data_IF_884129359970
#
_entry.id   IF_884129359970
#
_cell.length_a   1.000
_cell.length_b   1.000
_cell.length_c   1.000
_cell.angle_alpha   90.00
_cell.angle_beta   90.00
_cell.angle_gamma   90.00
#
_symmetry.space_group_name_H-M   'P 1'
#
loop_
_entity.id
_entity.type
_entity.pdbx_description
1 polymer ?
#
# COMPACT_ATOMS: atom_id res chain seq x y z
N UNK A 1 14.36 32.34 37.60
CA UNK A 1 13.33 32.21 38.11
C UNK A 1 11.89 31.93 36.65
N UNK A 2 12.03 30.57 35.51
CA UNK A 2 12.40 29.61 35.88
C UNK A 2 12.81 29.37 34.60
N UNK A 3 14.17 28.84 33.90
CA UNK A 3 15.44 29.01 32.86
C UNK A 3 15.60 27.57 32.61
N UNK A 4 15.01 27.24 31.39
CA UNK A 4 15.37 25.92 30.59
C UNK A 4 14.44 24.96 30.71
N UNK A 5 13.52 24.82 30.06
CA UNK A 5 12.69 23.77 29.67
C UNK A 5 12.89 23.62 28.01
N UNK A 6 14.24 22.33 27.39
CA UNK A 6 14.81 22.13 26.07
C UNK A 6 13.26 21.95 25.18
N UNK A 7 12.56 22.69 24.65
CA UNK A 7 11.22 22.40 23.62
C UNK A 7 12.37 21.15 22.62
N UNK A 8 12.80 20.47 22.91
CA UNK A 8 13.48 19.58 22.38
C UNK A 8 13.21 18.42 22.18
N UNK A 9 12.07 17.85 23.32
CA UNK A 9 11.38 16.89 23.39
C UNK A 9 10.23 16.60 23.20
N UNK A 10 9.67 16.46 22.39
CA UNK A 10 8.66 15.23 21.90
C UNK A 10 7.90 15.23 20.72
N UNK A 11 9.00 14.93 19.53
CA UNK A 11 8.91 14.32 18.15
C UNK A 11 9.02 12.68 18.92
N UNK A 12 8.14 12.14 18.27
CA UNK A 12 7.84 10.61 18.99
C UNK A 12 9.40 9.97 17.70
N UNK A 13 10.02 9.46 19.07
CA UNK A 13 10.93 8.18 18.08
C UNK A 13 10.62 7.39 18.09
N UNK A 14 9.13 6.96 17.47
CA UNK A 14 9.11 5.70 17.40
C UNK A 14 8.87 5.87 15.33
N UNK A 15 10.04 4.29 15.57
CA UNK A 15 10.72 3.94 14.49
C UNK A 15 9.16 3.11 14.06
N UNK A 16 8.94 2.32 14.55
CA UNK A 16 8.34 1.17 13.95
C UNK A 16 7.01 1.21 14.22
N UNK A 17 5.60 0.87 14.00
CA UNK A 17 4.44 0.58 14.33
C UNK A 17 3.73 -0.52 13.29
N UNK A 18 2.95 -1.60 15.05
CA UNK A 18 2.21 -2.51 14.05
C UNK A 18 0.59 -2.19 14.56
N UNK A 19 -0.31 -2.24 14.13
CA UNK A 19 -1.14 -1.61 14.10
C UNK A 19 -2.69 -2.52 13.46
N UNK A 20 -3.62 -3.07 14.66
CA UNK A 20 -4.20 -3.69 14.18
C UNK A 20 -5.37 -3.06 14.75
N UNK A 21 -6.23 -2.27 13.56
CA UNK A 21 -7.31 -1.41 14.13
C UNK A 21 -8.57 -1.46 13.19
N UNK A 22 -9.58 -0.57 13.48
CA UNK A 22 -10.68 -0.40 12.46
C UNK A 22 -10.82 0.91 11.74
N UNK A 23 -10.91 1.21 10.74
CA UNK A 23 -10.47 2.95 10.40
C UNK A 23 -11.87 3.39 10.25
N UNK A 24 -12.98 2.38 10.56
CA UNK A 24 -14.41 3.10 10.34
C UNK A 24 -14.33 3.29 11.88
N UNK A 25 -13.97 2.73 12.78
CA UNK A 25 -14.04 3.41 14.37
C UNK A 25 -13.38 4.37 14.79
N UNK A 26 -11.94 3.98 13.98
CA UNK A 26 -10.92 4.90 14.80
C UNK A 26 -10.19 6.13 12.92
N UNK A 27 -11.06 6.98 12.36
CA UNK A 27 -10.45 7.54 11.15
C UNK A 27 -9.18 8.83 11.40
N UNK A 28 -9.59 8.61 12.85
CA UNK A 28 -8.18 10.17 12.72
C UNK A 28 -6.69 9.32 13.55
N UNK A 29 -6.54 8.02 13.65
CA UNK A 29 -5.62 7.30 14.36
C UNK A 29 -4.37 7.20 12.86
N UNK A 30 -4.78 7.63 11.70
CA UNK A 30 -3.67 7.41 10.63
C UNK A 30 -3.64 8.92 10.16
N UNK A 31 -3.95 9.66 10.99
CA UNK A 31 -3.54 11.73 10.98
C UNK A 31 -2.42 12.30 12.13
N UNK A 32 -3.21 11.27 13.17
CA UNK A 32 -2.25 11.25 14.39
C UNK A 32 -1.10 10.88 14.33
N UNK A 33 -0.44 9.55 13.90
CA UNK A 33 0.43 8.78 13.40
C UNK A 33 1.29 9.66 12.05
N UNK A 34 0.92 10.54 11.34
CA UNK A 34 0.96 11.26 10.21
C UNK A 34 2.14 11.81 10.83
N UNK A 35 1.16 12.44 12.02
CA UNK A 35 1.69 14.24 12.55
C UNK A 35 2.91 13.96 13.30
N UNK A 36 2.63 12.92 14.41
CA UNK A 36 3.55 12.60 14.85
C UNK A 36 4.30 11.70 15.50
N UNK A 37 4.69 10.76 14.77
CA UNK A 37 5.49 10.12 14.17
C UNK A 37 6.27 10.47 13.25
N UNK A 38 6.85 11.10 12.83
CA UNK A 38 7.69 11.94 11.70
C UNK A 38 8.65 11.03 11.77
N UNK A 39 9.43 10.17 12.16
CA UNK A 39 10.57 9.35 12.37
C UNK A 39 10.23 7.79 12.03
N UNK A 40 8.89 7.85 11.46
CA UNK A 40 8.68 6.17 11.69
C UNK A 40 9.17 5.88 10.05
N UNK A 41 9.56 4.90 10.24
CA UNK A 41 10.42 3.97 9.35
C UNK A 41 9.59 2.88 8.94
N UNK A 42 8.51 1.91 9.46
CA UNK A 42 7.99 0.93 9.42
C UNK A 42 6.59 1.01 9.80
N UNK A 43 5.52 0.96 9.04
CA UNK A 43 4.42 0.27 9.41
C UNK A 43 3.50 -0.80 8.91
N UNK A 44 2.92 -1.41 9.64
CA UNK A 44 2.59 -2.45 9.58
C UNK A 44 1.03 -2.56 9.90
N UNK A 45 -0.26 -2.36 9.31
CA UNK A 45 -1.64 -2.11 9.16
C UNK A 45 -2.08 -3.42 9.22
N UNK A 46 -3.13 -3.82 10.00
CA UNK A 46 -4.33 -4.87 10.35
C UNK A 46 -5.19 -4.03 10.14
N UNK A 47 -6.48 -3.68 8.90
CA UNK A 47 -7.32 -3.50 9.24
C UNK A 47 -8.66 -4.33 9.28
N UNK A 48 -9.72 -4.36 10.71
CA UNK A 48 -10.58 -5.39 10.10
C UNK A 48 -11.93 -5.27 10.14
N UNK A 49 -12.46 -3.90 9.84
CA UNK A 49 -13.61 -3.29 9.70
C UNK A 49 -14.15 -4.04 8.08
N UNK A 50 -15.39 -3.54 8.36
CA UNK A 50 -16.50 -4.68 7.19
C UNK A 50 -16.67 -3.18 6.36
N UNK A 51 -16.54 -1.98 6.53
CA UNK A 51 -16.48 -0.47 6.13
C UNK A 51 -15.28 -0.74 4.57
N UNK A 52 -16.03 0.40 3.62
CA UNK A 52 -14.72 0.58 2.49
C UNK A 52 -13.70 1.27 3.20
N UNK A 53 -12.68 1.09 3.39
CA UNK A 53 -11.69 1.59 4.27
C UNK A 53 -11.30 2.72 2.67
N UNK A 54 -11.22 3.96 2.85
CA UNK A 54 -11.00 5.07 2.31
C UNK A 54 -9.34 4.81 2.01
N UNK A 55 -8.48 4.24 1.13
CA UNK A 55 -6.68 4.40 0.68
C UNK A 55 -6.72 5.81 1.00
N UNK A 56 -7.10 6.93 0.85
CA UNK A 56 -6.60 8.19 0.92
C UNK A 56 -6.18 8.40 2.26
N UNK A 57 -7.08 7.53 2.89
CA UNK A 57 -6.41 7.94 4.40
C UNK A 57 -4.57 7.52 4.63
N UNK A 58 -4.26 6.79 4.29
CA UNK A 58 -2.64 6.60 3.92
C UNK A 58 -1.88 7.81 3.33
N UNK A 59 -2.71 8.77 2.95
CA UNK A 59 -1.92 10.00 2.03
C UNK A 59 -0.86 10.72 3.20
N UNK A 60 -1.40 11.18 4.20
CA UNK A 60 -0.97 11.36 5.51
C UNK A 60 0.39 10.66 5.70
N UNK A 61 0.47 9.78 6.06
CA UNK A 61 1.86 9.18 6.17
C UNK A 61 2.42 9.14 5.27
N UNK A 62 2.52 9.01 3.74
CA UNK A 62 3.51 9.08 2.70
C UNK A 62 3.68 10.67 2.56
N UNK A 63 3.07 11.50 3.38
CA UNK A 63 3.50 12.85 3.19
C UNK A 63 4.25 13.32 4.32
N UNK A 64 4.07 12.78 5.66
CA UNK A 64 4.51 13.41 6.53
C UNK A 64 5.65 12.76 7.58
N UNK A 65 5.42 10.93 7.10
CA UNK A 65 6.62 10.12 7.32
C UNK A 65 8.06 9.75 6.19
N UNK A 66 8.47 11.23 5.94
CA UNK A 66 9.70 11.29 5.23
C UNK A 66 11.15 10.30 5.64
N UNK A 67 10.90 9.12 6.60
CA UNK A 67 11.88 8.39 6.62
C UNK A 67 11.15 7.00 6.68
N UNK A 68 10.22 7.00 6.08
CA UNK A 68 9.49 5.77 6.05
C UNK A 68 9.99 4.72 4.93
N UNK A 69 10.61 3.73 5.29
CA UNK A 69 10.69 1.96 4.35
C UNK A 69 9.92 1.63 4.10
N UNK A 70 9.35 0.97 4.67
CA UNK A 70 8.01 0.33 4.84
C UNK A 70 6.61 0.41 5.09
N UNK A 71 6.00 0.09 4.32
CA UNK A 71 4.21 0.37 4.53
C UNK A 71 3.76 -1.25 3.98
N UNK A 72 2.89 -1.90 4.99
CA UNK A 72 2.11 -2.87 5.02
C UNK A 72 1.06 -3.24 5.57
N UNK A 73 -0.31 -2.77 4.44
CA UNK A 73 -1.74 -2.88 4.80
C UNK A 73 -2.34 -4.05 4.43
N UNK A 74 -2.78 -4.69 5.13
CA UNK A 74 -3.97 -6.12 5.19
C UNK A 74 -4.87 -5.99 5.73
N UNK A 75 -6.14 -6.35 4.75
CA UNK A 75 -7.22 -6.38 5.58
C UNK A 75 -7.75 -7.82 5.38
N UNK A 76 -9.26 -8.26 6.24
CA UNK A 76 -10.00 -9.40 6.14
C UNK A 76 -10.66 -9.47 4.74
N UNK A 77 -10.80 -10.37 4.80
CA UNK A 77 -11.21 -11.23 3.26
C UNK A 77 -12.42 -11.33 3.27
N UNK A 78 -12.94 -9.61 3.08
CA UNK A 78 -14.41 -9.34 2.22
C UNK A 78 -13.85 -8.86 0.83
N UNK A 79 -14.05 -9.47 -0.46
CA UNK A 79 -13.74 -8.80 -1.62
C UNK A 79 -14.55 -8.19 -1.98
N UNK A 80 -15.01 -6.68 -1.75
CA UNK A 80 -16.52 -6.24 -2.17
C UNK A 80 -15.90 -5.70 -3.58
N UNK A 81 -17.14 -5.68 -4.12
CA UNK A 81 -17.68 -5.21 -5.83
C UNK A 81 -16.45 -3.84 -6.07
N UNK A 82 -15.80 -3.88 -7.21
CA UNK A 82 -14.74 -2.89 -7.57
C UNK A 82 -15.45 -2.03 -8.34
N UNK A 83 -17.00 -2.15 -8.85
CA UNK A 83 -17.46 -1.43 -9.36
C UNK A 83 -18.42 -0.33 -8.74
N UNK A 84 -18.20 -0.54 -6.61
CA UNK A 84 -18.83 0.74 -6.65
C UNK A 84 -18.23 1.48 -5.62
N UNK A 85 -16.57 1.35 -5.72
CA UNK A 85 -15.73 2.17 -4.76
C UNK A 85 -14.90 3.15 -5.57
N UNK A 86 -15.82 4.46 -5.30
CA UNK A 86 -15.13 5.62 -5.33
C UNK A 86 -14.37 6.14 -4.58
N UNK A 87 -13.14 7.11 -4.32
CA UNK A 87 -12.66 7.08 -5.42
C UNK A 87 -11.71 5.48 -6.10
N UNK A 88 -11.53 5.72 -7.32
CA UNK A 88 -11.62 4.59 -8.16
C UNK A 88 -9.66 4.41 -7.77
N UNK A 89 -9.57 2.75 -6.82
CA UNK A 89 -8.32 1.98 -6.18
C UNK A 89 -7.51 2.77 -7.69
N UNK A 90 -7.31 2.51 -9.01
CA UNK A 90 -6.58 2.96 -9.85
C UNK A 90 -5.67 4.50 -9.58
N UNK A 91 -6.75 5.82 -9.75
CA UNK A 91 -6.23 6.69 -9.32
C UNK A 91 -5.70 6.72 -7.79
N UNK A 92 -6.18 5.98 -6.85
CA UNK A 92 -5.39 6.12 -5.19
C UNK A 92 -4.09 5.51 -5.46
N UNK A 93 -3.51 4.43 -6.09
CA UNK A 93 -2.81 3.60 -6.64
C UNK A 93 -1.74 4.60 -7.36
N UNK A 94 -1.69 5.45 -8.17
CA UNK A 94 -1.22 6.60 -9.00
C UNK A 94 -0.65 7.36 -8.19
N UNK A 95 -1.80 8.13 -7.08
CA UNK A 95 -1.16 9.13 -6.19
C UNK A 95 -0.06 8.71 -5.34
N UNK A 96 -0.38 7.17 -4.64
CA UNK A 96 0.96 6.63 -3.90
C UNK A 96 1.86 6.98 -4.46
N UNK A 97 2.04 6.06 -6.09
CA UNK A 97 3.56 6.91 -6.48
C UNK A 97 3.67 8.30 -7.15
N UNK A 98 3.32 9.20 -6.68
CA UNK A 98 3.45 10.19 -6.90
C UNK A 98 4.21 11.20 -5.47
N UNK A 99 3.02 10.61 -4.48
CA UNK A 99 3.75 11.23 -2.72
C UNK A 99 4.21 10.51 -2.33
N UNK A 100 4.43 9.12 -2.55
CA UNK A 100 5.75 8.30 -2.03
C UNK A 100 7.19 8.61 -1.84
N UNK A 101 7.65 8.64 -0.32
CA UNK A 101 8.85 9.08 0.03
C UNK A 101 10.15 8.55 -0.32
N UNK A 102 11.00 9.39 -0.75
CA UNK A 102 12.23 8.84 -1.71
C UNK A 102 13.06 7.48 -0.39
N UNK A 103 12.35 7.37 0.30
CA UNK A 103 13.25 6.41 1.37
C UNK A 103 12.51 4.97 1.34
N UNK A 104 11.76 4.93 0.95
CA UNK A 104 10.67 3.91 0.54
C UNK A 104 11.60 2.71 -0.30
N UNK A 105 11.27 1.52 0.53
CA UNK A 105 11.61 0.21 -0.05
C UNK A 105 10.78 -0.90 -0.56
N UNK A 106 9.51 -0.69 0.18
CA UNK A 106 8.52 -1.67 0.44
C UNK A 106 7.07 -1.23 0.64
N UNK A 107 6.46 -1.58 -0.24
CA UNK A 107 4.81 -1.63 -0.31
C UNK A 107 4.07 -2.56 -0.29
N UNK A 108 3.53 -2.85 0.75
CA UNK A 108 2.61 -4.11 0.64
C UNK A 108 0.89 -3.35 0.85
N UNK A 109 -0.18 -3.64 -0.09
CA UNK A 109 -1.49 -3.00 -0.55
C UNK A 109 -1.97 -4.52 -0.78
N UNK A 110 -2.50 -5.46 0.16
CA UNK A 110 -3.48 -7.12 -0.11
C UNK A 110 -4.24 -6.79 0.48
N UNK A 111 -5.55 -6.24 0.38
CA UNK A 111 -6.69 -5.55 0.49
C UNK A 111 -7.96 -5.86 -0.27
N UNK A 112 -9.30 -5.91 0.41
CA UNK A 112 -10.38 -6.29 -0.49
C UNK A 112 -10.51 -5.61 -1.60
N UNK A 113 -10.09 -4.27 -2.24
CA UNK A 113 -9.80 -3.93 -3.36
C UNK A 113 -8.50 -4.76 -4.28
N UNK A 114 -8.85 -4.95 -5.71
CA UNK A 114 -7.46 -5.50 -6.39
C UNK A 114 -7.36 -4.05 -7.67
N UNK A 115 -6.54 -3.90 -7.78
CA UNK A 115 -6.08 -3.00 -8.97
C UNK A 115 -6.00 -4.15 -10.34
N UNK A 116 -6.58 -3.11 -11.34
CA UNK A 116 -6.06 -3.64 -12.79
C UNK A 116 -5.19 -4.18 -13.15
N UNK A 117 -4.53 -4.43 -13.96
CA UNK A 117 -2.66 -4.89 -14.65
C UNK A 117 -2.57 -3.79 -15.02
N UNK A 118 -3.52 -2.57 -15.73
CA UNK A 118 -3.00 -1.36 -16.12
C UNK A 118 -3.20 -0.17 -14.61
N UNK A 119 -3.47 -0.40 -13.92
CA UNK A 119 -3.49 0.29 -12.78
C UNK A 119 -2.03 0.37 -12.34
N UNK A 120 -1.79 -1.07 -12.00
CA UNK A 120 -0.20 -1.72 -11.57
C UNK A 120 0.66 -0.82 -12.77
N UNK A 121 0.20 -0.62 -13.92
CA UNK A 121 1.26 -0.57 -15.09
C UNK A 121 1.39 1.25 -14.90
N UNK A 122 0.69 1.85 -14.31
CA UNK A 122 0.59 3.47 -14.61
C UNK A 122 1.67 3.31 -12.87
N UNK A 123 0.96 2.79 -12.19
CA UNK A 123 1.88 3.40 -10.95
C UNK A 123 3.33 2.72 -10.99
N UNK A 124 4.09 1.46 -11.38
CA UNK A 124 4.50 1.56 -11.93
C UNK A 124 5.77 2.32 -12.83
N UNK A 125 5.19 2.96 -14.25
CA UNK A 125 5.63 3.95 -14.88
C UNK A 125 5.56 5.51 -13.94
N UNK A 126 5.02 5.49 -12.96
CA UNK A 126 5.20 6.63 -12.38
C UNK A 126 6.30 6.67 -10.89
N UNK A 127 6.43 5.85 -10.37
CA UNK A 127 7.03 5.63 -9.54
C UNK A 127 8.59 5.70 -9.12
N UNK A 128 9.28 6.70 -8.90
CA UNK A 128 10.37 7.34 -9.09
C UNK A 128 11.25 6.38 -7.98
N UNK A 129 10.43 5.43 -6.91
CA UNK A 129 11.59 5.12 -6.24
C UNK A 129 12.48 3.28 -6.79
N UNK A 130 13.15 3.11 -6.55
CA UNK A 130 13.89 1.35 -7.01
C UNK A 130 12.81 0.34 -5.52
N UNK A 131 11.84 -0.02 -5.31
CA UNK A 131 11.51 -0.89 -4.66
C UNK A 131 12.33 -1.83 -4.85
N UNK A 132 12.38 -3.02 -2.92
CA UNK A 132 13.25 -3.99 -2.81
C UNK A 132 11.86 -5.19 -2.89
N UNK A 133 10.89 -4.67 -2.60
CA UNK A 133 9.05 -5.38 -2.35
C UNK A 133 8.18 -4.30 -2.92
N UNK A 134 7.62 -5.32 -3.06
CA UNK A 134 5.82 -5.26 -3.90
C UNK A 134 5.04 -6.02 -3.21
N UNK A 135 4.05 -5.92 -3.25
CA UNK A 135 2.74 -6.97 -3.19
C UNK A 135 1.89 -5.87 -3.52
N UNK A 136 0.69 -6.65 -4.34
CA UNK A 136 -0.40 -5.83 -4.26
C UNK A 136 -1.24 -7.01 -4.86
N UNK A 137 -2.89 -6.86 -4.32
CA UNK A 137 -4.30 -7.67 -4.58
C UNK A 137 -4.46 -7.10 -6.46
N UNK A 138 -4.30 -7.69 -7.38
CA UNK A 138 -4.16 -7.86 -8.28
C UNK A 138 -5.60 -8.41 -9.39
N UNK A 139 -6.31 -7.55 -10.22
CA UNK A 139 -7.61 -8.33 -11.04
C UNK A 139 -6.43 -8.58 -12.83
N UNK A 140 -6.79 -9.34 -13.77
CA UNK A 140 -6.37 -9.59 -14.76
C UNK A 140 -5.34 -10.72 -15.22
N UNK A 141 -4.66 -10.51 -16.09
CA UNK A 141 -3.21 -11.61 -16.38
C UNK A 141 -2.51 -11.32 -16.12
N UNK A 142 -2.13 -12.92 -15.46
CA UNK A 142 -0.70 -12.56 -14.18
C UNK A 142 0.41 -12.08 -15.70
N UNK A 143 0.30 -12.43 -16.85
CA UNK A 143 1.60 -12.53 -17.83
C UNK A 143 1.66 -11.23 -18.23
N UNK A 144 0.54 -10.07 -17.89
CA UNK A 144 0.50 -8.44 -18.47
C UNK A 144 1.64 -7.93 -17.10
N UNK A 145 1.04 -8.42 -15.79
CA UNK A 145 1.43 -8.08 -14.34
C UNK A 145 3.48 -8.14 -14.57
N UNK A 146 3.51 -9.95 -15.42
CA UNK A 146 5.29 -10.36 -15.31
C UNK A 146 5.86 -8.74 -16.60
N UNK A 147 5.00 -8.37 -17.15
CA UNK A 147 5.75 -7.82 -18.44
C UNK A 147 5.99 -6.38 -18.22
N UNK A 148 4.60 -5.58 -17.14
CA UNK A 148 5.02 -4.24 -16.68
C UNK A 148 5.87 -4.35 -15.24
N UNK A 149 6.40 -5.57 -14.76
CA UNK A 149 7.58 -5.82 -13.99
C UNK A 149 8.55 -5.59 -14.32
N UNK A 150 9.01 -6.55 -15.54
CA UNK A 150 10.25 -6.48 -16.63
C UNK A 150 10.44 -5.07 -17.08
N UNK A 151 9.39 -4.72 -17.42
CA UNK A 151 9.58 -3.22 -17.67
C UNK A 151 10.12 -1.87 -16.67
N UNK A 152 9.56 -1.98 -15.78
CA UNK A 152 10.03 -1.34 -14.75
C UNK A 152 11.48 -1.57 -14.32
N UNK A 153 11.76 -2.90 -13.63
CA UNK A 153 13.14 -3.77 -13.38
C UNK A 153 14.43 -2.78 -14.42
N UNK A 154 14.15 -3.15 -16.11
CA UNK A 154 14.75 -2.80 -17.32
C UNK A 154 14.79 -0.88 -17.10
N UNK A 155 13.73 0.06 -16.91
CA UNK A 155 13.78 1.24 -16.82
C UNK A 155 14.68 1.30 -15.97
N UNK A 156 14.73 1.07 -14.64
CA UNK A 156 14.93 1.32 -13.09
C UNK A 156 16.30 0.43 -12.76
N UNK A 157 17.57 -0.14 -13.57
CA UNK A 157 17.65 -0.47 -13.61
C UNK A 157 18.42 -1.70 -12.35
N UNK A 158 17.16 -2.02 -11.87
CA UNK A 158 17.07 -3.34 -11.25
C UNK A 158 16.72 -4.74 -11.55
N UNK A 159 16.94 -5.75 -10.76
CA UNK A 159 16.86 -7.48 -10.86
C UNK A 159 15.75 -7.82 -10.41
N UNK A 160 14.70 -8.41 -11.48
CA UNK A 160 13.14 -9.11 -10.27
C UNK A 160 14.35 -10.67 -9.49
N UNK A 161 13.91 -10.66 -8.61
CA UNK A 161 14.98 -12.11 -7.95
C UNK A 161 13.22 -12.90 -7.55
N UNK A 162 12.39 -13.06 -7.08
CA UNK A 162 11.62 -13.27 -7.28
C UNK A 162 10.24 -12.52 -7.39
N UNK A 163 9.30 -13.71 -7.78
CA UNK A 163 8.02 -13.09 -8.57
C UNK A 163 7.18 -14.16 -8.24
N UNK A 164 6.04 -13.89 -7.28
CA UNK A 164 4.83 -15.16 -6.79
C UNK A 164 3.63 -14.65 -7.18
N UNK A 165 2.84 -15.89 -7.45
CA UNK A 165 1.41 -15.18 -7.84
C UNK A 165 0.99 -16.11 -7.00
N UNK A 166 -0.10 -15.84 -5.71
CA UNK A 166 -1.03 -16.27 -5.17
C UNK A 166 -2.67 -16.50 -5.87
N UNK A 167 -3.14 -17.52 -5.43
CA UNK A 167 -4.67 -17.87 -5.47
C UNK A 167 -5.02 -16.71 -4.55
N UNK A 168 -6.19 -16.00 -4.78
CA UNK A 168 -7.37 -15.46 -4.32
C UNK A 168 -8.57 -16.53 -3.76
N UNK A 169 -9.08 -16.69 -2.47
CA UNK A 169 -10.05 -17.83 -2.30
C UNK A 169 -11.41 -16.79 -2.23
N UNK A 170 -12.10 -17.31 -3.64
CA UNK A 170 -13.33 -16.40 -3.36
C UNK A 170 -14.61 -17.02 -2.53
N UNK A 171 -15.16 -16.81 -1.49
CA UNK A 171 -16.41 -17.46 -0.66
C UNK A 171 -17.51 -17.17 -1.48
N UNK A 172 -17.95 -18.37 -1.37
CA UNK A 172 -19.06 -18.68 -2.60
C UNK A 172 -20.72 -17.97 -2.81
N UNK A 173 -20.44 -16.60 -3.09
CA UNK A 173 -21.31 -15.78 -3.46
C UNK A 173 -21.17 -15.17 -4.75
N UNK A 174 -20.23 -14.73 -5.01
CA UNK A 174 -19.94 -14.04 -6.52
C UNK A 174 -20.11 -15.23 -7.42
N UNK A 175 -21.31 -15.27 -8.82
CA UNK A 175 -21.56 -15.98 -9.30
C UNK A 175 -20.54 -15.85 -10.49
N UNK A 176 -19.98 -17.35 -10.70
CA UNK A 176 -19.36 -17.53 -11.90
C UNK A 176 -18.89 -16.73 -13.53
N UNK A 177 -19.82 -15.62 -13.51
CA UNK A 177 -19.90 -15.52 -14.89
C UNK A 177 -19.19 -14.56 -15.27
N UNK A 178 -17.79 -13.87 -15.03
CA UNK A 178 -16.90 -12.83 -15.36
C UNK A 178 -15.75 -12.91 -14.87
N UNK A 179 -14.76 -13.78 -15.70
CA UNK A 179 -13.42 -14.13 -15.42
C UNK A 179 -12.47 -13.19 -15.65
N UNK A 180 -12.74 -12.76 -14.56
CA UNK A 180 -11.43 -11.93 -13.85
C UNK A 180 -10.65 -12.32 -12.72
N UNK A 181 -9.59 -13.01 -13.01
CA UNK A 181 -8.81 -14.08 -12.34
C UNK A 181 -8.26 -12.51 -11.23
N UNK A 182 -8.71 -12.60 -9.88
CA UNK A 182 -8.11 -11.73 -8.63
C UNK A 182 -7.12 -12.92 -8.41
N UNK A 183 -6.04 -12.16 -8.14
CA UNK A 183 -4.33 -12.81 -7.21
C UNK A 183 -3.75 -11.65 -6.85
N UNK A 184 -3.10 -12.46 -5.70
CA UNK A 184 -1.94 -11.66 -5.14
C UNK A 184 -0.38 -11.58 -5.57
N UNK A 185 0.25 -10.40 -6.21
CA UNK A 185 1.40 -11.08 -6.31
C UNK A 185 2.47 -10.07 -5.72
N UNK A 186 3.66 -10.96 -5.52
CA UNK A 186 4.85 -11.00 -4.32
C UNK A 186 5.79 -10.38 -5.39
N UNK A 187 6.89 -9.53 -5.42
CA UNK A 187 7.64 -9.26 -6.08
C UNK A 187 8.53 -8.58 -5.28
N UNK A 188 9.92 -9.01 -5.68
CA UNK A 188 11.55 -8.81 -5.05
C UNK A 188 12.50 -8.05 -5.96
N UNK A 189 12.98 -7.02 -5.67
CA UNK A 189 13.95 -6.52 -6.39
C UNK A 189 15.36 -6.71 -5.63
N UNK A 190 16.42 -6.83 -6.49
CA UNK A 190 17.99 -6.60 -6.23
C UNK A 190 18.71 -5.46 -6.83
#
# INVERSE_FOLDING_TARGET
>A
MISGEDTESLYCNLEEIILNFENSIHPDVIECIAEDCINLKKIDLTENGNDNSHFESLFPIFKNCNKLQSLHVRRGYRIASIRDKRPDPGVILEKIAEIMPFSMKELSIVVECAFTTYDVGIFLKKCLINLKYLSLRCIGSKNEIKKVLKEYAFRNNVKIIECNFNKVGMRNDMRISSIEKVFDFIVRFA
#
